data_IF_086603299499
#
_entry.id   IF_086603299499
#
_cell.length_a   1.000
_cell.length_b   1.000
_cell.length_c   1.000
_cell.angle_alpha   90.00
_cell.angle_beta   90.00
_cell.angle_gamma   90.00
#
_symmetry.space_group_name_H-M   'P 1'
#
loop_
_entity.id
_entity.type
_entity.pdbx_description
1 polymer ?
#
# COMPACT_ATOMS: atom_id res chain seq x y z
N UNK A 1 61.69 9.22 14.50
CA UNK A 1 61.30 9.63 13.34
C UNK A 1 60.35 9.46 12.61
N UNK A 2 59.09 10.13 12.27
CA UNK A 2 58.66 10.58 11.29
C UNK A 2 57.96 10.35 10.48
N UNK A 3 56.45 10.99 10.55
CA UNK A 3 55.63 12.15 10.39
C UNK A 3 54.47 11.93 10.05
N UNK A 4 53.33 12.08 11.71
CA UNK A 4 52.19 12.36 11.25
C UNK A 4 51.57 12.82 10.13
N UNK A 5 51.42 12.42 8.70
CA UNK A 5 50.29 13.87 7.73
C UNK A 5 48.76 13.75 7.95
N UNK A 6 48.54 14.58 8.59
CA UNK A 6 47.63 15.50 8.44
C UNK A 6 47.16 16.00 6.81
N UNK A 7 45.88 15.69 6.57
CA UNK A 7 45.39 15.84 5.37
C UNK A 7 43.72 16.70 5.93
N UNK A 8 44.25 18.26 5.60
CA UNK A 8 43.00 18.81 5.76
C UNK A 8 42.73 19.13 4.21
N UNK A 9 41.47 19.16 3.64
CA UNK A 9 40.56 20.54 3.46
C UNK A 9 39.52 19.91 2.68
N UNK A 10 38.42 20.87 3.27
CA UNK A 10 37.26 21.35 3.15
C UNK A 10 35.79 20.49 2.33
N UNK A 11 34.29 21.19 2.66
CA UNK A 11 33.06 20.37 2.19
C UNK A 11 32.80 20.82 0.81
N UNK A 12 32.68 19.63 -0.15
CA UNK A 12 31.60 20.18 -1.22
C UNK A 12 30.20 19.56 -1.22
N UNK A 13 29.63 20.14 -1.02
CA UNK A 13 28.20 21.24 -1.78
C UNK A 13 27.63 19.80 -2.67
N UNK A 14 26.53 20.16 -2.74
CA UNK A 14 25.75 19.91 -3.72
C UNK A 14 25.15 18.91 -3.21
N UNK A 15 24.25 17.96 -2.19
CA UNK A 15 23.66 16.55 -2.39
C UNK A 15 21.80 17.29 -2.77
N UNK A 16 21.82 16.92 -3.78
CA UNK A 16 20.65 16.90 -4.38
C UNK A 16 20.10 15.54 -3.61
N UNK A 17 19.04 15.96 -2.35
CA UNK A 17 18.67 15.21 -1.51
C UNK A 17 18.22 13.61 -2.19
N UNK A 18 18.55 12.58 -2.05
CA UNK A 18 18.44 11.15 -2.37
C UNK A 18 17.00 10.91 -2.02
N UNK A 19 16.23 10.88 -2.44
CA UNK A 19 14.60 10.95 -1.92
C UNK A 19 14.73 8.99 -1.76
N UNK A 20 14.98 8.89 -0.42
CA UNK A 20 14.60 7.37 0.16
C UNK A 20 13.51 6.79 0.02
N UNK A 21 13.33 5.67 -0.94
CA UNK A 21 11.44 5.15 -1.45
C UNK A 21 11.85 4.10 -0.99
N UNK A 22 10.47 3.36 -0.70
CA UNK A 22 10.36 2.30 -0.43
C UNK A 22 10.64 1.54 -1.49
N UNK A 23 10.39 0.22 -1.09
CA UNK A 23 10.66 -0.77 -2.19
C UNK A 23 9.24 -0.98 -3.41
N UNK A 24 8.15 -0.14 -3.06
CA UNK A 24 6.98 0.05 -4.57
C UNK A 24 7.37 1.76 -5.06
N UNK A 25 8.51 2.43 -4.57
CA UNK A 25 8.63 3.93 -5.12
C UNK A 25 7.81 4.58 -4.68
N UNK A 26 7.64 4.68 -3.25
CA UNK A 26 6.60 5.79 -2.30
C UNK A 26 7.49 6.91 -1.63
N UNK A 27 7.95 8.13 -2.16
CA UNK A 27 9.46 8.77 -1.57
C UNK A 27 8.71 8.76 -0.21
N UNK A 28 10.10 8.73 0.59
CA UNK A 28 9.99 8.99 1.86
C UNK A 28 10.06 10.83 2.54
N UNK A 29 9.27 10.52 3.36
CA UNK A 29 9.76 12.02 3.70
C UNK A 29 10.87 12.12 4.78
N UNK A 30 11.93 13.47 4.47
CA UNK A 30 12.71 13.65 5.87
C UNK A 30 12.60 14.23 6.72
N UNK A 31 12.47 14.19 8.23
CA UNK A 31 12.62 14.84 9.19
C UNK A 31 13.45 15.96 8.92
N UNK A 32 12.60 17.23 9.34
CA UNK A 32 13.32 18.33 9.14
C UNK A 32 13.50 19.30 10.97
N UNK A 33 14.89 18.30 11.52
CA UNK A 33 15.41 18.28 12.61
C UNK A 33 15.34 19.76 13.26
N UNK A 34 16.78 20.89 11.79
CA UNK A 34 16.52 22.17 11.93
C UNK A 34 15.10 22.95 11.22
N UNK A 35 14.46 23.80 11.64
CA UNK A 35 13.56 24.51 10.38
C UNK A 35 14.73 25.29 10.34
N UNK A 36 15.35 26.27 10.82
CA UNK A 36 15.51 27.51 10.29
C UNK A 36 16.66 27.54 9.05
N UNK A 37 17.67 26.52 9.25
CA UNK A 37 18.27 26.14 8.39
C UNK A 37 17.98 25.73 6.91
N UNK A 38 16.69 24.57 6.96
CA UNK A 38 16.04 24.16 5.94
C UNK A 38 15.17 25.25 5.36
N UNK A 39 14.58 26.22 5.99
CA UNK A 39 13.92 27.49 5.41
C UNK A 39 14.96 28.18 4.69
N UNK A 40 16.15 28.46 5.64
CA UNK A 40 17.00 29.04 4.54
C UNK A 40 17.73 29.02 3.95
N UNK A 41 18.27 27.77 3.47
CA UNK A 41 18.11 26.91 2.46
C UNK A 41 17.46 26.96 1.02
N UNK A 42 15.97 27.17 1.63
CA UNK A 42 15.10 27.43 0.69
C UNK A 42 14.65 28.18 0.26
N UNK A 43 15.28 29.56 -0.50
CA UNK A 43 15.63 30.42 -0.70
C UNK A 43 13.72 31.10 -1.14
N UNK A 44 12.15 30.30 -1.30
CA UNK A 44 11.35 30.30 -1.12
C UNK A 44 10.69 30.74 0.05
N UNK A 45 9.58 31.48 0.23
CA UNK A 45 8.68 31.98 1.39
C UNK A 45 8.16 30.71 2.30
N UNK A 46 7.80 30.94 3.46
CA UNK A 46 7.83 30.54 4.29
C UNK A 46 6.04 29.23 4.16
N UNK A 47 5.26 30.19 3.38
CA UNK A 47 3.67 30.12 2.79
C UNK A 47 4.15 28.97 1.57
N UNK A 48 4.85 29.42 0.62
CA UNK A 48 4.84 27.92 -0.42
C UNK A 48 5.81 26.76 -0.14
N UNK A 49 6.09 27.03 1.38
CA UNK A 49 6.86 25.32 1.97
C UNK A 49 5.59 24.86 2.50
N UNK A 50 5.27 25.46 3.27
CA UNK A 50 4.08 25.10 4.18
C UNK A 50 2.84 24.12 3.04
N UNK A 51 3.07 25.46 1.75
CA UNK A 51 2.00 24.58 0.36
C UNK A 51 2.23 23.66 0.02
N UNK A 52 3.63 22.84 -0.36
CA UNK A 52 4.53 22.06 -1.29
C UNK A 52 4.12 20.81 0.49
N UNK A 53 4.15 20.97 1.60
CA UNK A 53 3.94 19.96 2.70
C UNK A 53 2.52 19.78 2.60
N UNK A 54 1.10 20.53 2.17
CA UNK A 54 0.34 20.03 2.50
C UNK A 54 -0.26 19.26 0.78
N UNK A 55 0.45 19.80 -0.02
CA UNK A 55 0.52 19.06 -1.40
C UNK A 55 0.51 17.97 -1.17
N UNK A 56 2.00 17.69 -0.62
CA UNK A 56 2.25 16.16 -0.37
C UNK A 56 1.71 15.32 0.95
N UNK A 57 1.36 16.00 1.91
CA UNK A 57 0.36 14.94 2.42
C UNK A 57 -1.12 14.72 1.67
N UNK A 58 -1.46 15.58 1.21
CA UNK A 58 -2.50 14.97 0.17
C UNK A 58 -2.20 13.96 -0.73
N UNK A 59 -1.23 14.21 -1.64
CA UNK A 59 -0.60 12.94 -1.94
C UNK A 59 -0.62 11.81 -1.25
N UNK A 60 -0.20 11.59 -0.08
CA UNK A 60 -0.14 10.61 0.61
C UNK A 60 -1.61 10.13 0.81
N UNK A 61 -2.29 11.16 1.67
CA UNK A 61 -3.92 10.49 1.79
C UNK A 61 -4.84 10.00 0.97
N UNK A 62 -4.21 10.77 -0.59
CA UNK A 62 -4.88 10.10 -1.80
C UNK A 62 -4.08 8.52 -2.00
N UNK A 63 -2.90 8.24 -1.65
CA UNK A 63 -2.57 7.13 -2.14
C UNK A 63 -2.96 5.62 -1.12
N UNK A 64 -3.18 6.24 0.47
CA UNK A 64 -3.76 5.27 1.18
C UNK A 64 -5.11 4.86 1.21
N UNK A 65 -5.96 5.96 0.36
CA UNK A 65 -7.20 5.53 -0.23
C UNK A 65 -7.27 4.29 -1.07
N UNK A 66 -6.39 4.57 -2.22
CA UNK A 66 -6.00 3.61 -3.16
C UNK A 66 -5.51 2.36 -2.48
N UNK A 67 -5.10 2.27 -1.61
CA UNK A 67 -4.54 0.92 -0.92
C UNK A 67 -5.44 0.75 0.36
N UNK A 68 -5.94 1.34 0.57
CA UNK A 68 -7.44 0.77 1.57
C UNK A 68 -8.59 -0.20 0.53
N UNK A 69 -8.83 0.47 -0.72
CA UNK A 69 -9.66 0.21 -1.34
C UNK A 69 -9.40 -1.09 -1.99
N UNK A 70 -7.87 -1.42 -2.50
CA UNK A 70 -7.23 -2.30 -2.56
C UNK A 70 -7.56 -3.79 -1.94
N UNK A 71 -6.97 -3.43 -0.19
CA UNK A 71 -7.21 -4.04 0.78
C UNK A 71 -8.65 -5.10 1.21
N UNK A 72 -9.61 -3.75 0.62
CA UNK A 72 -11.03 -4.55 0.90
C UNK A 72 -11.32 -5.24 0.12
N UNK A 73 -10.43 -5.46 -1.85
CA UNK A 73 -11.05 -6.06 -2.80
C UNK A 73 -10.24 -7.24 -2.27
N UNK A 74 -8.96 -7.41 -1.83
CA UNK A 74 -8.67 -8.90 -1.30
C UNK A 74 -8.78 -9.63 -0.27
N UNK A 75 -9.39 -8.44 0.61
CA UNK A 75 -10.12 -9.16 1.92
C UNK A 75 -11.27 -9.78 1.41
N UNK A 76 -11.61 -9.58 0.34
CA UNK A 76 -13.28 -9.90 0.00
C UNK A 76 -13.11 -11.04 -0.59
N UNK A 77 -12.35 -11.40 -1.33
CA UNK A 77 -11.46 -12.43 -2.37
C UNK A 77 -10.92 -13.54 -1.73
N UNK A 78 -9.97 -13.22 -0.88
CA UNK A 78 -9.28 -14.50 -0.01
C UNK A 78 -10.87 -15.65 0.35
N UNK A 79 -11.24 -15.00 1.41
CA UNK A 79 -12.18 -16.23 1.68
C UNK A 79 -12.89 -16.95 0.34
N UNK A 80 -13.86 -16.43 -0.47
CA UNK A 80 -14.06 -16.74 -1.59
C UNK A 80 -13.28 -17.59 -2.34
N UNK A 81 -11.89 -17.67 -2.58
CA UNK A 81 -11.38 -18.41 -3.23
C UNK A 81 -10.86 -19.82 -2.14
N UNK A 82 -10.75 -19.24 -1.00
CA UNK A 82 -10.43 -20.49 -0.37
C UNK A 82 -11.84 -21.49 0.05
N UNK A 83 -12.47 -20.86 0.16
CA UNK A 83 -14.10 -21.69 0.30
C UNK A 83 -13.99 -22.40 -1.08
N UNK A 84 -14.26 -21.88 -1.82
CA UNK A 84 -14.04 -22.70 -3.27
C UNK A 84 -13.38 -23.92 -3.44
N UNK A 85 -11.84 -23.39 -3.01
CA UNK A 85 -10.77 -24.75 -2.93
C UNK A 85 -11.43 -25.81 -2.05
N UNK A 86 -11.36 -25.17 -0.93
CA UNK A 86 -12.01 -26.57 0.07
C UNK A 86 -13.38 -27.13 -0.19
N UNK A 87 -14.41 -26.80 -0.89
CA UNK A 87 -15.37 -27.48 -0.93
C UNK A 87 -15.59 -27.88 -2.08
N UNK A 88 -14.66 -27.76 -3.64
CA UNK A 88 -14.81 -28.45 -4.82
C UNK A 88 -13.81 -29.69 -4.70
N UNK A 89 -12.39 -29.90 -3.79
CA UNK A 89 -11.96 -30.92 -3.97
C UNK A 89 -12.19 -31.71 -2.93
N UNK A 90 -12.45 -31.81 -1.93
CA UNK A 90 -13.27 -32.75 -0.57
C UNK A 90 -13.93 -33.34 -0.75
N UNK A 91 -15.02 -32.65 -1.72
CA UNK A 91 -16.38 -33.66 -2.22
C UNK A 91 -16.20 -34.65 -3.40
N UNK A 92 -15.41 -34.05 -4.29
CA UNK A 92 -14.87 -35.27 -5.61
C UNK A 92 -13.90 -35.84 -5.36
N UNK A 93 -13.33 -36.01 -4.63
CA UNK A 93 -11.80 -37.02 -4.49
C UNK A 93 -12.35 -38.09 -4.18
N UNK A 94 -13.16 -38.26 -2.49
CA UNK A 94 -13.10 -38.75 -1.91
C UNK A 94 -14.43 -40.01 -2.14
N UNK A 95 -15.42 -39.52 -3.24
CA UNK A 95 -16.99 -40.50 -3.28
C UNK A 95 -17.17 -40.69 -4.44
N UNK A 96 -17.56 -41.82 -5.28
CA UNK A 96 -18.22 -42.29 -6.90
C UNK A 96 -19.14 -41.82 -6.85
N UNK A 97 -19.73 -41.77 -5.52
CA UNK A 97 -21.59 -41.29 -5.36
C UNK A 97 -21.56 -40.12 -5.97
N UNK A 98 -23.18 -39.89 -6.69
CA UNK A 98 -23.47 -38.61 -7.11
C UNK A 98 -24.31 -37.90 -5.92
N UNK A 99 -23.82 -37.06 -6.12
CA UNK A 99 -24.26 -35.73 -5.29
C UNK A 99 -25.75 -35.32 -5.45
N UNK A 100 -26.24 -35.24 -4.36
CA UNK A 100 -27.81 -34.48 -4.26
C UNK A 100 -27.33 -33.02 -3.83
N UNK A 101 -27.65 -32.04 -5.11
CA UNK A 101 -27.60 -30.21 -4.46
C UNK A 101 -28.65 -29.87 -4.46
N UNK A 102 -28.60 -28.59 -4.19
CA UNK A 102 -29.75 -27.82 -4.89
C UNK A 102 -29.26 -26.73 -5.26
N UNK A 103 -29.25 -26.36 -6.46
CA UNK A 103 -28.32 -25.01 -7.44
C UNK A 103 -29.32 -24.08 -8.15
N UNK A 104 -28.70 -22.82 -7.77
CA UNK A 104 -29.69 -21.43 -7.76
C UNK A 104 -29.74 -21.00 -8.92
N UNK A 105 -30.79 -20.62 -9.53
CA UNK A 105 -31.27 -20.58 -10.93
C UNK A 105 -31.19 -19.38 -11.22
N UNK A 106 -32.14 -18.14 -10.29
CA UNK A 106 -32.45 -17.28 -9.71
C UNK A 106 -32.05 -17.16 -7.92
N UNK A 107 -31.90 -15.64 -7.61
CA UNK A 107 -31.48 -15.25 -6.17
C UNK A 107 -32.70 -15.57 -5.32
N UNK A 108 -33.90 -16.33 -6.08
CA UNK A 108 -35.11 -16.61 -4.89
C UNK A 108 -35.75 -17.96 -5.87
N UNK A 109 -35.11 -18.73 -6.63
CA UNK A 109 -35.50 -19.46 -7.09
C UNK A 109 -34.06 -20.72 -7.39
N UNK A 110 -34.51 -21.63 -6.57
CA UNK A 110 -33.51 -23.24 -6.61
C UNK A 110 -34.00 -24.26 -7.18
N UNK A 111 -33.35 -25.09 -7.74
CA UNK A 111 -33.60 -26.63 -8.15
C UNK A 111 -33.05 -27.44 -7.90
N UNK A 112 -33.41 -28.53 -7.28
CA UNK A 112 -32.68 -29.85 -6.67
C UNK A 112 -32.32 -30.52 -8.03
N UNK A 113 -31.40 -30.80 -8.40
CA UNK A 113 -30.45 -31.27 -8.94
C UNK A 113 -29.24 -33.05 -8.13
N UNK A 114 -29.17 -33.95 -9.31
CA UNK A 114 -28.59 -34.92 -8.64
C UNK A 114 -27.40 -34.79 -9.94
N UNK A 115 -25.80 -34.22 -8.83
CA UNK A 115 -24.50 -34.39 -10.04
C UNK A 115 -23.89 -35.62 -9.94
N UNK A 116 -23.57 -36.60 -11.05
CA UNK A 116 -22.86 -37.41 -11.16
C UNK A 116 -21.54 -37.24 -10.80
N UNK A 117 -20.53 -37.17 -10.24
CA UNK A 117 -19.35 -37.59 -9.91
C UNK A 117 -18.43 -37.36 -11.33
N UNK A 118 -17.36 -36.00 -11.76
CA UNK A 118 -16.81 -35.58 -12.67
C UNK A 118 -15.35 -35.52 -12.18
N UNK A 119 -15.11 -35.33 -13.28
CA UNK A 119 -13.66 -35.41 -12.89
C UNK A 119 -12.76 -33.76 -13.53
N UNK A 120 -13.83 -33.49 -13.96
CA UNK A 120 -13.24 -31.71 -14.36
C UNK A 120 -14.76 -30.66 -13.62
N UNK A 121 -13.89 -29.54 -13.76
CA UNK A 121 -14.78 -28.05 -13.75
C UNK A 121 -14.32 -26.98 -14.42
N UNK A 122 -15.76 -26.45 -14.12
CA UNK A 122 -15.66 -25.00 -15.41
C UNK A 122 -14.69 -23.83 -14.29
N UNK A 123 -14.24 -23.48 -15.01
CA UNK A 123 -13.50 -21.97 -14.41
C UNK A 123 -13.67 -20.99 -15.18
N UNK A 124 -14.73 -20.18 -14.21
CA UNK A 124 -14.74 -18.48 -15.40
C UNK A 124 -13.43 -17.53 -14.69
N UNK A 125 -12.96 -17.18 -15.83
CA UNK A 125 -11.31 -16.60 -15.73
C UNK A 125 -11.69 -15.38 -15.64
N UNK A 126 -12.90 -14.41 -16.27
CA UNK A 126 -12.92 -12.95 -16.72
C UNK A 126 -13.13 -12.80 -18.20
N UNK A 127 -13.62 -11.84 -18.31
CA UNK A 127 -13.62 -11.17 -19.84
C UNK A 127 -14.04 -12.24 -20.76
N UNK A 128 -15.41 -12.96 -20.45
CA UNK A 128 -16.12 -13.77 -20.93
C UNK A 128 -15.49 -14.90 -21.40
N UNK A 129 -14.56 -15.25 -20.64
CA UNK A 129 -13.70 -16.38 -20.83
C UNK A 129 -14.50 -17.63 -19.95
N UNK A 130 -14.75 -18.74 -19.75
CA UNK A 130 -15.01 -20.03 -19.09
C UNK A 130 -13.56 -21.39 -20.15
N UNK A 131 -13.19 -21.70 -19.30
CA UNK A 131 -12.72 -22.47 -19.33
C UNK A 131 -12.41 -24.11 -18.49
N UNK A 132 -12.66 -25.23 -18.83
CA UNK A 132 -12.58 -26.54 -18.48
C UNK A 132 -11.26 -27.11 -17.94
N UNK A 133 -10.91 -27.02 -16.41
CA UNK A 133 -10.17 -27.59 -16.27
C UNK A 133 -10.37 -28.96 -15.34
N UNK A 134 -8.57 -29.86 -14.84
CA UNK A 134 -9.16 -30.93 -14.16
C UNK A 134 -9.42 -30.44 -13.23
N UNK A 135 -9.56 -32.08 -11.66
CA UNK A 135 -9.81 -31.06 -11.00
C UNK A 135 -8.57 -30.78 -10.10
N UNK A 136 -7.31 -31.33 -10.85
CA UNK A 136 -5.69 -31.19 -10.01
C UNK A 136 -5.25 -29.87 -10.46
N UNK A 137 -5.77 -29.76 -11.61
CA UNK A 137 -5.20 -28.52 -12.20
C UNK A 137 -5.91 -27.34 -11.62
N UNK A 138 -7.23 -27.48 -11.51
CA UNK A 138 -8.31 -26.53 -11.13
C UNK A 138 -7.55 -25.46 -9.28
N UNK A 139 -7.13 -26.94 -8.70
CA UNK A 139 -6.60 -27.14 -7.11
C UNK A 139 -5.22 -26.07 -7.55
N UNK A 140 -4.33 -26.48 -8.01
CA UNK A 140 -3.12 -25.81 -8.31
C UNK A 140 -3.53 -24.23 -8.67
N UNK A 141 -4.17 -24.18 -9.57
CA UNK A 141 -4.32 -22.59 -9.98
C UNK A 141 -5.25 -21.66 -9.09
N UNK A 142 -6.18 -22.17 -8.38
CA UNK A 142 -6.90 -21.78 -7.45
C UNK A 142 -5.77 -21.39 -6.31
N UNK A 143 -5.06 -22.28 -5.50
CA UNK A 143 -3.91 -22.52 -4.89
C UNK A 143 -3.14 -21.31 -5.03
N UNK A 144 -2.16 -21.17 -6.04
CA UNK A 144 -1.66 -19.96 -6.74
C UNK A 144 -2.28 -18.23 -7.16
N UNK A 145 -3.40 -18.95 -7.21
CA UNK A 145 -4.09 -17.21 -7.04
C UNK A 145 -4.38 -16.72 -5.39
N UNK A 146 -4.37 -17.85 -4.60
CA UNK A 146 -4.78 -17.51 -3.12
C UNK A 146 -3.28 -17.27 -2.39
N UNK A 147 -2.10 -17.58 -3.06
CA UNK A 147 -0.80 -17.50 -2.65
C UNK A 147 -0.21 -16.31 -2.88
N UNK A 148 -0.66 -15.92 -4.26
CA UNK A 148 -0.86 -14.18 -5.13
C UNK A 148 -1.49 -13.29 -4.35
N UNK A 149 -2.81 -13.72 -3.42
CA UNK A 149 -3.47 -13.02 -3.11
C UNK A 149 -3.42 -12.21 -1.70
N UNK A 150 -2.81 -13.68 -1.11
CA UNK A 150 -2.32 -13.02 -0.20
C UNK A 150 -1.04 -12.35 0.14
N UNK A 151 -0.02 -12.63 -0.89
CA UNK A 151 1.66 -12.04 -0.93
C UNK A 151 1.05 -10.35 -1.13
N UNK A 152 -0.18 -9.98 -2.02
CA UNK A 152 -0.72 -8.91 -2.51
C UNK A 152 -1.17 -8.29 -1.25
N UNK A 153 -2.04 -8.67 -0.36
CA UNK A 153 -2.49 -8.32 0.64
C UNK A 153 -1.27 -7.82 1.60
N UNK A 154 -0.14 -8.44 2.15
CA UNK A 154 0.60 -8.49 2.37
C UNK A 154 1.18 -7.27 2.48
N UNK A 155 1.41 -7.21 1.27
CA UNK A 155 2.30 -6.03 0.79
C UNK A 155 1.55 -4.67 0.80
N UNK A 156 0.24 -4.90 0.19
CA UNK A 156 -0.62 -3.42 0.61
C UNK A 156 -0.59 -3.06 2.04
N UNK A 157 -0.90 -3.96 3.38
CA UNK A 157 -0.63 -3.44 4.42
C UNK A 157 0.66 -2.42 5.04
N UNK A 158 2.14 -3.65 4.69
CA UNK A 158 3.03 -2.64 4.58
C UNK A 158 3.61 -1.65 3.55
N UNK A 159 2.87 -0.99 3.02
CA UNK A 159 2.70 0.36 2.13
C UNK A 159 1.87 0.93 3.06
N UNK A 160 0.38 0.34 3.54
CA UNK A 160 -0.38 1.40 4.25
C UNK A 160 0.01 1.57 5.51
N UNK A 161 0.80 0.94 6.10
CA UNK A 161 2.07 1.45 7.29
C UNK A 161 3.11 2.59 7.19
N UNK A 162 3.86 2.06 6.19
CA UNK A 162 4.40 3.13 5.79
C UNK A 162 4.37 4.80 5.25
N UNK A 163 2.89 4.61 4.42
CA UNK A 163 2.21 5.99 4.43
C UNK A 163 1.78 6.31 5.72
N UNK A 164 1.08 5.51 6.51
CA UNK A 164 0.90 6.41 8.05
C UNK A 164 2.06 6.96 8.47
N UNK A 165 3.03 6.39 8.71
CA UNK A 165 4.76 6.87 9.34
C UNK A 165 4.98 8.56 8.37
N UNK A 166 4.37 8.33 7.31
CA UNK A 166 5.12 9.15 6.50
C UNK A 166 3.97 10.71 6.64
N UNK A 167 2.74 9.91 6.15
CA UNK A 167 1.56 11.47 6.56
C UNK A 167 2.35 11.89 8.24
N UNK A 168 2.46 10.94 9.33
CA UNK A 168 2.72 11.58 10.33
C UNK A 168 4.27 12.52 10.75
N UNK A 169 4.94 11.86 9.61
CA UNK A 169 6.14 12.84 10.06
C UNK A 169 6.13 13.98 9.31
N UNK A 170 4.93 14.15 7.94
CA UNK A 170 5.41 15.53 7.48
C UNK A 170 4.30 16.17 8.01
N UNK A 171 3.19 15.84 8.85
CA UNK A 171 2.39 16.56 10.19
C UNK A 171 2.69 17.37 11.03
N UNK A 172 4.29 16.95 11.27
CA UNK A 172 4.73 17.19 12.30
C UNK A 172 5.95 18.27 11.88
N UNK A 173 6.38 17.98 10.46
CA UNK A 173 7.46 19.03 9.80
C UNK A 173 6.47 20.46 9.60
N UNK A 174 4.83 20.08 9.47
CA UNK A 174 4.06 21.22 8.84
C UNK A 174 3.82 21.78 10.19
N UNK A 175 3.48 21.67 11.41
CA UNK A 175 3.45 21.91 13.02
C UNK A 175 4.78 22.91 13.07
N UNK A 176 6.07 22.21 12.66
CA UNK A 176 7.50 22.58 13.36
C UNK A 176 7.69 24.01 12.78
N UNK A 177 7.55 23.82 11.25
CA UNK A 177 7.45 25.20 10.74
C UNK A 177 6.87 26.17 10.91
N UNK A 178 5.40 25.97 10.95
CA UNK A 178 4.33 26.27 11.04
C UNK A 178 4.54 27.13 12.82
N UNK A 179 5.43 27.00 13.75
CA UNK A 179 5.81 27.29 14.83
C UNK A 179 6.57 27.89 15.08
N UNK A 180 8.15 27.63 13.79
CA UNK A 180 8.79 28.59 13.81
C UNK A 180 8.65 29.93 13.21
N UNK A 181 7.49 30.23 12.04
CA UNK A 181 7.00 31.32 11.68
C UNK A 181 6.33 32.16 12.28
N UNK A 182 5.55 32.07 13.27
CA UNK A 182 4.66 32.51 14.28
C UNK A 182 5.89 33.05 14.95
N UNK A 183 6.81 32.38 15.63
CA UNK A 183 7.80 32.79 16.62
C UNK A 183 8.47 34.27 15.65
N UNK A 184 8.68 33.92 14.38
CA UNK A 184 9.59 34.82 13.38
C UNK A 184 8.63 36.15 13.44
N UNK A 185 7.27 35.89 12.98
CA UNK A 185 6.43 37.34 13.14
C UNK A 185 6.66 37.79 14.23
N UNK A 186 6.28 37.20 15.49
CA UNK A 186 6.55 37.72 16.96
C UNK A 186 7.42 38.80 17.07
N UNK A 187 8.73 38.31 17.15
CA UNK A 187 9.96 38.91 17.20
C UNK A 187 9.92 39.95 16.18
N UNK A 188 9.39 39.96 15.10
CA UNK A 188 9.59 40.99 14.51
C UNK A 188 8.76 42.18 14.69
N UNK A 189 7.42 42.00 14.74
CA UNK A 189 6.48 42.71 15.50
C UNK A 189 7.03 43.72 17.17
N UNK A 190 8.00 42.84 17.67
CA UNK A 190 8.15 43.15 18.69
C UNK A 190 9.18 44.51 18.80
N UNK A 191 10.42 44.02 17.75
CA UNK A 191 11.41 44.77 17.55
C UNK A 191 11.24 46.11 16.52
N UNK A 192 9.75 46.19 15.92
CA UNK A 192 9.25 47.09 15.13
C UNK A 192 8.60 47.92 16.01
N UNK A 193 8.40 47.93 17.28
CA UNK A 193 7.79 48.29 18.20
C UNK A 193 8.76 49.19 19.67
N UNK A 194 9.61 49.35 19.37
CA UNK A 194 11.26 49.95 20.50
C UNK A 194 12.01 51.12 19.34
#
# INVERSE_FOLDING_TARGET
MSETRQATDKPNSSAEAVLETNPRGIPKVQFVENVEEFISKSSAPVEVTLGKFQETVAKYKFMEINFLNRKKGLELKIPEIMTLNIYSFFHYEDSDEPIETTFELNDTLWANATIKSTKTVNLWLGANVMLEYTLQEAKELLENKLDTNQNALKNVLEDLEFLREQVTTMEVNIARVYNWDVKRRRTLKTTSTV
#
